data_IF_843644431411
#
_entry.id   IF_843644431411
#
_cell.length_a   1.000
_cell.length_b   1.000
_cell.length_c   1.000
_cell.angle_alpha   90.00
_cell.angle_beta   90.00
_cell.angle_gamma   90.00
#
_symmetry.space_group_name_H-M   'P 1'
#
loop_
_entity.id
_entity.type
_entity.pdbx_description
1 polymer ?
#
# COMPACT_ATOMS: atom_id res chain seq x y z
N UNK A 1 20.06 58.87 46.05
CA UNK A 1 19.24 57.88 46.90
C UNK A 1 18.61 57.29 45.89
N UNK A 2 18.46 56.17 46.37
CA UNK A 2 17.43 55.05 45.14
C UNK A 2 18.06 54.66 44.18
N UNK A 3 18.59 53.91 43.01
CA UNK A 3 18.55 52.52 42.91
C UNK A 3 17.40 51.61 42.11
N UNK A 4 17.66 51.37 41.03
CA UNK A 4 17.14 50.49 40.70
C UNK A 4 18.47 49.52 40.00
N UNK A 5 18.34 48.25 39.90
CA UNK A 5 19.81 47.47 39.95
C UNK A 5 19.61 47.13 38.46
N UNK A 6 21.04 45.98 38.44
CA UNK A 6 21.54 45.57 36.94
C UNK A 6 21.58 43.95 37.55
N UNK A 7 21.24 43.64 36.16
CA UNK A 7 21.35 41.91 36.02
C UNK A 7 20.20 41.26 34.92
N UNK A 8 20.36 40.04 33.88
CA UNK A 8 21.40 39.47 33.68
C UNK A 8 21.29 38.38 32.91
N UNK A 9 22.49 37.92 31.89
CA UNK A 9 21.68 36.91 30.69
C UNK A 9 21.70 36.00 30.97
N UNK A 10 20.50 35.26 30.67
CA UNK A 10 20.43 33.11 30.61
C UNK A 10 20.47 33.08 29.25
N UNK A 11 20.80 32.12 28.94
CA UNK A 11 21.30 31.63 27.76
C UNK A 11 20.68 30.08 27.84
N UNK A 12 19.48 30.23 27.24
CA UNK A 12 18.32 28.75 27.60
C UNK A 12 18.81 28.15 26.45
N UNK A 13 19.56 27.55 26.26
CA UNK A 13 20.09 25.96 25.31
C UNK A 13 18.83 25.55 24.79
N UNK A 14 18.01 24.88 24.03
CA UNK A 14 17.36 23.74 23.42
C UNK A 14 17.68 22.60 23.88
N UNK A 15 16.64 22.25 25.06
CA UNK A 15 16.87 20.91 25.78
C UNK A 15 16.72 19.94 24.97
N UNK A 16 17.85 18.93 25.55
CA UNK A 16 18.46 17.87 24.65
C UNK A 16 17.12 16.26 24.73
N UNK A 17 17.21 15.92 23.42
CA UNK A 17 16.15 14.81 23.40
C UNK A 17 15.98 13.62 24.43
N UNK A 18 15.55 13.28 25.47
CA UNK A 18 15.63 12.34 26.26
C UNK A 18 15.40 10.86 25.36
N UNK A 19 15.91 10.17 25.26
CA UNK A 19 15.31 8.54 24.42
C UNK A 19 14.69 8.13 25.44
N UNK A 20 13.08 7.84 25.22
CA UNK A 20 12.06 6.97 25.54
C UNK A 20 12.82 5.85 25.24
N UNK A 21 12.78 4.54 25.94
CA UNK A 21 13.04 3.02 25.63
C UNK A 21 11.73 2.33 26.06
N UNK A 22 11.99 2.08 24.97
CA UNK A 22 10.32 0.69 24.65
C UNK A 22 9.22 2.10 23.74
N UNK A 23 9.32 2.03 22.55
CA UNK A 23 7.86 2.32 22.00
C UNK A 23 7.47 1.27 20.80
N UNK A 24 6.19 0.55 21.06
CA UNK A 24 5.71 0.19 20.63
C UNK A 24 5.29 1.12 19.04
N UNK A 25 4.62 0.43 17.55
CA UNK A 25 4.34 0.81 16.31
C UNK A 25 4.06 2.41 16.64
N UNK A 26 3.47 3.14 17.66
CA UNK A 26 2.77 4.36 17.75
C UNK A 26 2.50 5.03 16.61
N UNK A 27 1.86 4.98 16.00
CA UNK A 27 1.11 6.09 14.74
C UNK A 27 1.32 7.49 15.41
N UNK A 28 2.21 8.29 14.08
CA UNK A 28 2.36 9.89 14.56
C UNK A 28 0.49 10.21 13.87
N UNK A 29 0.54 10.88 15.36
CA UNK A 29 -0.63 11.91 15.00
C UNK A 29 -0.23 12.83 14.31
N UNK A 30 0.64 13.58 13.98
CA UNK A 30 0.54 15.02 13.51
C UNK A 30 1.68 14.43 12.05
N UNK A 31 1.20 15.17 11.00
CA UNK A 31 1.61 15.02 9.93
C UNK A 31 3.11 15.99 10.09
N UNK A 32 3.80 15.66 10.59
CA UNK A 32 5.60 16.09 10.39
C UNK A 32 6.55 15.66 9.77
N UNK A 33 7.31 16.77 8.77
CA UNK A 33 7.93 15.97 7.75
C UNK A 33 9.19 15.37 8.08
N UNK A 34 9.76 14.44 8.08
CA UNK A 34 10.91 13.98 8.24
C UNK A 34 12.23 14.61 7.63
N UNK A 35 12.74 15.11 8.74
CA UNK A 35 14.12 16.17 8.92
C UNK A 35 15.45 15.08 9.12
N UNK A 36 15.32 13.88 9.72
CA UNK A 36 15.87 12.57 9.18
C UNK A 36 16.04 12.02 8.16
N UNK A 37 15.12 11.88 7.10
CA UNK A 37 15.51 11.63 5.68
C UNK A 37 15.82 12.21 5.20
N UNK A 38 15.29 13.76 4.95
CA UNK A 38 16.13 15.26 4.17
C UNK A 38 17.44 15.26 4.60
N UNK A 39 17.79 15.02 6.15
CA UNK A 39 18.87 15.45 6.17
C UNK A 39 20.33 14.51 5.94
N UNK A 40 19.64 13.02 5.54
CA UNK A 40 20.54 11.93 5.58
C UNK A 40 21.27 11.91 4.52
N UNK A 41 22.92 10.73 3.94
CA UNK A 41 24.07 11.55 3.41
C UNK A 41 23.84 11.32 1.88
N UNK A 42 22.75 10.43 1.89
CA UNK A 42 22.54 10.31 0.67
C UNK A 42 21.54 10.56 0.23
N UNK A 43 20.28 11.14 1.07
CA UNK A 43 19.35 12.23 0.19
C UNK A 43 20.15 13.33 0.11
N UNK A 44 20.70 13.99 0.82
CA UNK A 44 21.57 14.84 0.41
C UNK A 44 22.48 14.93 -0.78
N UNK A 45 23.11 13.42 -1.05
CA UNK A 45 23.50 13.01 -2.26
C UNK A 45 22.84 13.42 -3.53
N UNK A 46 21.53 12.49 -3.19
CA UNK A 46 20.65 12.78 -4.54
C UNK A 46 20.28 13.62 -4.75
N UNK A 47 20.03 14.33 -4.00
CA UNK A 47 19.59 16.44 -4.25
C UNK A 47 20.55 17.05 -4.93
N UNK A 48 21.77 16.25 -5.49
CA UNK A 48 23.33 16.68 -6.35
C UNK A 48 22.17 16.83 -7.47
N UNK A 49 21.75 16.05 -8.27
CA UNK A 49 21.19 15.75 -9.46
C UNK A 49 20.15 16.96 -9.36
N UNK A 50 19.06 17.39 -8.73
CA UNK A 50 18.44 18.18 -8.58
C UNK A 50 18.96 19.83 -8.89
N UNK A 51 19.98 19.97 -7.91
CA UNK A 51 20.66 20.82 -7.90
C UNK A 51 21.19 21.48 -9.21
N UNK A 52 21.84 20.66 -9.83
CA UNK A 52 22.49 20.59 -11.41
C UNK A 52 21.51 20.92 -11.99
N UNK A 53 20.21 20.57 -11.92
CA UNK A 53 18.87 20.80 -12.63
C UNK A 53 18.32 22.27 -12.61
N UNK A 54 18.45 22.36 -11.36
CA UNK A 54 18.01 23.52 -11.21
C UNK A 54 19.19 24.69 -11.43
N UNK A 55 20.09 24.86 -11.41
CA UNK A 55 21.47 25.57 -11.37
C UNK A 55 21.57 25.20 -13.69
N UNK A 56 21.08 24.48 -14.25
CA UNK A 56 21.31 24.26 -15.49
C UNK A 56 19.67 25.31 -16.37
N UNK A 57 18.96 24.93 -15.84
CA UNK A 57 17.67 25.67 -15.86
C UNK A 57 16.63 26.71 -15.20
N UNK A 58 17.07 26.84 -14.35
CA UNK A 58 16.70 28.17 -13.57
C UNK A 58 17.52 29.05 -13.29
N UNK A 59 18.92 28.82 -13.98
CA UNK A 59 20.51 29.66 -13.82
C UNK A 59 20.20 31.42 -13.79
N UNK A 60 19.27 31.73 -14.21
CA UNK A 60 18.79 33.24 -13.97
C UNK A 60 19.15 33.39 -12.53
N UNK A 61 17.88 32.79 -11.97
CA UNK A 61 17.57 32.96 -10.54
C UNK A 61 18.63 32.29 -9.39
N UNK A 62 19.28 31.73 -9.90
CA UNK A 62 20.29 30.86 -8.58
C UNK A 62 21.75 31.08 -8.85
N UNK A 63 22.29 31.79 -10.14
CA UNK A 63 23.48 32.24 -10.34
C UNK A 63 24.21 33.03 -9.35
N UNK A 64 23.67 34.06 -8.53
CA UNK A 64 23.98 34.55 -7.65
C UNK A 64 24.07 34.09 -6.64
N UNK A 65 23.12 32.71 -6.19
CA UNK A 65 22.64 32.36 -4.92
C UNK A 65 22.29 31.02 -4.74
N UNK A 66 24.04 30.39 -5.21
CA UNK A 66 23.52 28.77 -6.15
C UNK A 66 23.27 27.96 -4.54
N UNK A 67 22.72 27.55 -4.36
CA UNK A 67 22.47 26.56 -3.08
C UNK A 67 23.19 25.36 -3.15
N UNK A 68 23.61 24.74 -2.03
CA UNK A 68 23.76 23.60 -1.70
C UNK A 68 23.20 21.97 -1.68
N UNK A 69 23.35 21.10 -1.76
CA UNK A 69 22.07 19.82 -1.28
C UNK A 69 21.72 20.25 -0.08
N UNK A 70 22.76 20.84 0.52
CA UNK A 70 21.92 20.83 2.34
C UNK A 70 20.84 22.39 2.36
N UNK A 71 21.30 22.84 1.69
CA UNK A 71 20.48 24.39 1.19
C UNK A 71 19.12 23.91 0.77
N UNK A 72 18.98 22.83 0.02
CA UNK A 72 17.70 22.26 -0.77
C UNK A 72 17.02 21.87 0.11
N UNK A 73 17.69 20.47 1.00
CA UNK A 73 16.81 19.93 1.73
C UNK A 73 16.24 20.59 2.88
N UNK A 74 16.79 21.72 3.04
CA UNK A 74 16.43 22.67 4.11
C UNK A 74 15.57 23.22 3.87
N UNK A 75 15.22 23.61 2.71
CA UNK A 75 14.15 24.45 1.73
C UNK A 75 13.21 23.60 1.86
N UNK A 76 13.18 22.31 1.00
CA UNK A 76 12.25 21.22 1.11
C UNK A 76 11.49 21.08 2.44
N UNK A 77 11.99 20.80 3.21
CA UNK A 77 11.31 20.68 4.78
C UNK A 77 10.74 21.86 5.32
N UNK A 78 11.40 23.35 5.28
CA UNK A 78 10.24 24.31 5.18
C UNK A 78 9.42 24.77 4.59
N UNK A 79 9.64 24.05 2.82
CA UNK A 79 8.07 24.08 2.22
C UNK A 79 6.58 22.64 2.73
N UNK A 80 7.20 21.67 2.98
CA UNK A 80 6.52 20.45 3.57
C UNK A 80 5.84 20.95 4.85
N UNK A 81 6.71 21.82 5.51
CA UNK A 81 5.82 22.26 6.82
C UNK A 81 4.63 23.40 6.63
N UNK A 82 5.33 24.55 5.95
CA UNK A 82 4.40 25.47 5.84
C UNK A 82 3.30 24.91 4.81
N UNK A 83 3.34 23.71 3.93
CA UNK A 83 2.19 23.24 3.56
C UNK A 83 1.17 22.72 4.16
N UNK A 84 1.67 21.87 5.43
CA UNK A 84 1.19 21.59 6.70
C UNK A 84 0.44 22.65 7.76
N UNK A 85 1.23 23.14 7.85
CA UNK A 85 0.93 24.82 8.94
C UNK A 85 -0.29 25.81 7.85
N UNK A 86 -0.21 26.14 6.24
CA UNK A 86 -1.02 26.91 6.01
C UNK A 86 -2.68 25.82 5.33
N UNK A 87 -2.06 24.23 4.84
CA UNK A 87 -2.90 23.71 3.76
C UNK A 87 -3.47 22.51 4.60
N UNK A 88 -3.16 22.15 5.58
CA UNK A 88 -3.12 20.85 6.76
C UNK A 88 -4.52 20.72 7.19
N UNK A 89 -5.02 19.39 7.63
CA UNK A 89 -5.63 18.83 8.44
C UNK A 89 -6.58 19.49 9.03
N UNK A 90 -5.65 20.34 10.07
CA UNK A 90 -5.98 21.43 10.90
C UNK A 90 -5.63 22.96 10.77
N UNK A 91 -5.37 23.62 9.30
CA UNK A 91 -5.65 24.60 8.67
C UNK A 91 -6.51 25.34 8.54
N UNK A 92 -7.71 26.81 8.84
CA UNK A 92 -8.54 27.41 9.53
C UNK A 92 -8.39 28.05 8.38
N UNK A 93 -9.17 27.27 7.15
CA UNK A 93 -9.53 27.31 5.75
C UNK A 93 -8.51 27.75 4.87
N UNK A 94 -7.79 26.41 4.43
CA UNK A 94 -6.69 26.53 3.25
C UNK A 94 -6.81 27.52 2.51
N UNK A 95 -6.27 27.94 1.89
CA UNK A 95 -6.07 28.64 0.76
C UNK A 95 -6.00 27.89 -0.81
N UNK A 96 -5.43 26.99 -0.56
CA UNK A 96 -4.80 26.05 -1.51
C UNK A 96 -5.10 24.08 -0.84
N UNK A 97 -5.30 23.47 -2.51
CA UNK A 97 -4.99 21.97 -1.89
C UNK A 97 -3.72 21.74 -1.57
N UNK A 98 -2.93 20.77 -1.17
CA UNK A 98 -1.41 20.26 -0.39
C UNK A 98 -1.54 19.40 -1.95
N UNK A 99 -0.10 20.02 -2.03
CA UNK A 99 1.14 19.63 -3.50
C UNK A 99 1.48 17.69 -2.46
N UNK A 100 0.42 17.00 -3.28
CA UNK A 100 0.85 15.65 -3.31
C UNK A 100 2.42 14.83 -2.57
N UNK A 101 2.49 14.17 -1.50
CA UNK A 101 4.26 14.08 -0.97
C UNK A 101 4.72 13.62 -2.04
N UNK A 102 4.55 12.96 -2.59
CA UNK A 102 5.40 11.82 -3.97
C UNK A 102 5.54 13.28 -4.67
N UNK A 103 5.14 14.36 -5.62
CA UNK A 103 5.74 15.44 -6.14
C UNK A 103 7.34 16.01 -5.45
N UNK A 104 7.43 15.56 -3.83
CA UNK A 104 8.27 16.25 -3.24
C UNK A 104 9.77 14.99 -3.36
N UNK A 105 9.35 13.45 -3.60
CA UNK A 105 10.09 12.46 -3.47
C UNK A 105 10.53 12.47 -4.75
N UNK A 106 10.28 13.01 -5.76
CA UNK A 106 10.79 12.79 -7.21
C UNK A 106 11.83 14.03 -7.38
N UNK A 107 13.24 13.06 -7.02
CA UNK A 107 14.58 13.68 -7.33
C UNK A 107 15.44 13.03 -8.61
N UNK A 108 14.19 12.59 -9.44
CA UNK A 108 14.69 12.51 -10.76
C UNK A 108 15.62 14.35 -11.13
N UNK A 109 16.73 13.81 -12.67
CA UNK A 109 16.64 15.15 -13.20
C UNK A 109 15.29 15.63 -13.99
N UNK A 110 14.80 16.79 -13.29
CA UNK A 110 13.66 16.82 -13.85
C UNK A 110 12.45 16.67 -13.62
N UNK A 111 12.43 15.94 -12.53
CA UNK A 111 11.19 15.65 -11.36
C UNK A 111 10.45 16.77 -11.02
N UNK A 112 9.24 16.08 -10.30
CA UNK A 112 8.81 17.19 -9.77
C UNK A 112 9.61 18.12 -8.48
N UNK A 113 9.99 17.53 -7.99
CA UNK A 113 11.03 18.25 -6.55
C UNK A 113 12.25 19.06 -7.81
N UNK A 114 12.08 19.12 -8.87
CA UNK A 114 13.31 20.23 -9.76
C UNK A 114 12.55 20.97 -9.59
N UNK A 115 11.05 21.06 -10.25
CA UNK A 115 10.18 22.37 -10.72
C UNK A 115 9.33 22.45 -9.47
N UNK A 116 9.57 22.10 -8.68
CA UNK A 116 8.94 22.94 -6.97
C UNK A 116 10.30 23.41 -6.43
N UNK A 117 11.32 23.36 -6.57
CA UNK A 117 12.32 24.20 -5.60
C UNK A 117 12.75 24.94 -6.64
N UNK A 118 13.01 24.79 -8.16
CA UNK A 118 13.16 26.05 -9.33
C UNK A 118 12.44 27.28 -9.19
N UNK A 119 11.05 26.93 -9.16
CA UNK A 119 9.81 27.30 -9.06
C UNK A 119 10.04 28.11 -7.72
N UNK A 120 10.23 27.78 -6.67
CA UNK A 120 10.67 28.74 -5.28
C UNK A 120 11.85 29.58 -5.12
N UNK A 121 12.87 29.01 -5.82
CA UNK A 121 13.87 29.92 -6.41
C UNK A 121 13.79 31.27 -6.98
N UNK A 122 13.20 30.99 -7.87
CA UNK A 122 12.51 31.88 -8.95
C UNK A 122 11.34 33.07 -8.24
N UNK A 123 10.83 32.65 -7.71
CA UNK A 123 9.95 33.54 -6.32
C UNK A 123 10.97 33.97 -5.55
N UNK A 124 11.30 33.56 -4.97
CA UNK A 124 12.44 34.40 -3.96
C UNK A 124 12.88 34.96 -4.73
N UNK A 125 13.65 34.98 -6.26
CA UNK A 125 14.30 36.13 -7.04
C UNK A 125 13.56 37.33 -7.16
N UNK A 126 12.52 36.94 -7.79
CA UNK A 126 11.70 37.64 -8.28
C UNK A 126 10.85 38.53 -7.33
N UNK A 127 10.60 38.45 -5.73
CA UNK A 127 10.47 38.87 -4.88
C UNK A 127 11.83 39.70 -4.16
N UNK A 128 12.77 39.36 -4.50
CA UNK A 128 14.09 40.04 -3.70
C UNK A 128 14.29 39.68 -2.70
N UNK A 129 14.20 38.55 -2.07
CA UNK A 129 14.30 38.26 -0.71
C UNK A 129 15.51 37.03 -0.82
N UNK A 130 16.21 37.66 0.22
CA UNK A 130 17.57 37.06 0.71
C UNK A 130 17.87 35.65 0.92
N UNK A 131 16.61 34.97 1.71
CA UNK A 131 16.55 34.09 1.84
C UNK A 131 14.85 33.64 2.18
N UNK A 132 15.03 32.48 2.17
CA UNK A 132 13.45 31.99 2.55
C UNK A 132 13.15 32.00 3.96
N UNK A 133 11.78 31.90 4.35
CA UNK A 133 11.48 32.72 5.68
C UNK A 133 9.84 32.18 6.01
N UNK A 134 9.64 31.21 6.00
CA UNK A 134 8.62 30.54 5.61
C UNK A 134 7.45 30.21 7.01
N UNK A 135 8.50 30.55 8.10
CA UNK A 135 7.09 30.77 9.09
C UNK A 135 7.28 31.86 9.92
N UNK A 136 7.34 33.18 9.13
CA UNK A 136 7.02 34.22 9.24
C UNK A 136 6.02 34.50 9.29
N UNK A 137 4.99 35.11 9.64
CA UNK A 137 3.69 35.40 9.31
C UNK A 137 2.97 36.29 8.40
N UNK A 138 4.26 37.66 8.65
CA UNK A 138 3.56 38.65 7.60
C UNK A 138 4.47 38.71 6.49
N UNK A 139 4.75 37.13 5.91
CA UNK A 139 4.66 36.64 4.56
C UNK A 139 3.78 35.61 4.22
N UNK A 140 2.90 35.32 4.65
CA UNK A 140 2.04 34.33 4.30
C UNK A 140 1.37 34.38 3.18
N UNK A 141 0.57 34.87 2.97
CA UNK A 141 0.02 35.68 1.62
C UNK A 141 0.84 35.51 0.69
N UNK A 142 2.25 35.62 0.52
CA UNK A 142 3.49 35.55 -0.34
C UNK A 142 4.03 33.93 -0.09
N UNK A 143 3.72 33.97 0.48
CA UNK A 143 4.01 32.19 0.81
C UNK A 143 2.84 31.37 -0.14
N UNK A 144 1.78 31.72 0.16
CA UNK A 144 0.55 30.97 -0.35
C UNK A 144 0.64 31.50 -1.78
N UNK A 145 0.94 32.88 -2.73
CA UNK A 145 1.16 33.05 -3.86
C UNK A 145 2.48 32.31 -4.83
N UNK A 146 3.58 31.87 -3.77
CA UNK A 146 4.43 30.90 -3.91
C UNK A 146 4.43 29.21 -4.25
N UNK A 147 3.25 29.03 -3.81
CA UNK A 147 2.46 27.82 -3.65
C UNK A 147 1.61 27.24 -4.58
N UNK A 148 0.82 28.80 -5.21
CA UNK A 148 0.22 28.59 -6.47
C UNK A 148 1.11 29.03 -7.78
N UNK A 149 2.27 29.51 -7.32
CA UNK A 149 2.88 29.60 -8.89
C UNK A 149 4.05 28.51 -8.52
N UNK A 150 4.01 27.44 -7.95
CA UNK A 150 4.51 25.77 -7.75
C UNK A 150 3.98 24.91 -8.52
N UNK A 151 2.56 24.62 -7.82
CA UNK A 151 1.34 23.99 -8.69
C UNK A 151 1.28 24.13 -9.97
N UNK A 152 1.06 25.36 -10.35
CA UNK A 152 0.85 25.90 -12.05
C UNK A 152 2.18 25.63 -12.31
N UNK A 153 3.38 25.56 -12.03
CA UNK A 153 4.54 24.98 -12.97
C UNK A 153 4.90 23.64 -12.53
N UNK A 154 4.19 22.81 -11.78
CA UNK A 154 4.14 21.62 -11.82
C UNK A 154 3.09 20.96 -13.13
N UNK A 155 1.96 21.25 -12.77
CA UNK A 155 0.67 21.25 -13.86
C UNK A 155 1.55 21.57 -15.37
N UNK A 156 2.07 22.41 -15.37
CA UNK A 156 2.54 22.92 -16.80
C UNK A 156 3.94 21.66 -17.47
N UNK A 157 4.71 20.75 -16.41
CA UNK A 157 5.60 20.45 -16.82
C UNK A 157 5.29 18.35 -16.50
N UNK A 158 3.75 18.02 -16.90
CA UNK A 158 3.15 17.15 -15.98
C UNK A 158 3.93 16.39 -14.90
N UNK A 159 3.79 17.34 -14.24
CA UNK A 159 4.50 16.34 -12.55
C UNK A 159 3.45 16.44 -11.86
N UNK A 160 2.47 17.22 -12.16
CA UNK A 160 1.06 17.08 -11.27
C UNK A 160 -0.20 17.13 -12.27
N UNK A 161 -1.00 15.89 -12.20
CA UNK A 161 -1.93 15.84 -12.95
C UNK A 161 -3.23 15.59 -11.97
N UNK A 162 -4.42 16.79 -12.53
CA UNK A 162 -5.23 16.69 -11.65
C UNK A 162 -6.05 15.72 -11.84
N UNK A 163 -7.14 15.21 -11.48
CA UNK A 163 -8.03 14.52 -11.07
C UNK A 163 -9.43 14.70 -12.26
N UNK A 164 -9.12 13.76 -13.42
CA UNK A 164 -10.79 14.09 -14.61
C UNK A 164 -11.75 12.51 -13.98
N UNK A 165 -13.14 13.00 -13.33
CA UNK A 165 -13.52 12.03 -12.55
C UNK A 165 -14.78 11.30 -13.57
N UNK A 166 -15.33 10.83 -13.28
CA UNK A 166 -16.52 10.10 -13.58
C UNK A 166 -17.77 9.59 -12.69
N UNK A 167 -18.32 9.92 -11.89
CA UNK A 167 -19.63 9.47 -10.94
C UNK A 167 -20.20 8.35 -11.29
N UNK A 168 -20.02 7.43 -11.04
CA UNK A 168 -20.91 6.18 -11.20
C UNK A 168 -22.58 6.24 -10.86
N UNK A 169 -23.33 6.00 -12.23
CA UNK A 169 -25.03 6.29 -11.41
C UNK A 169 -25.54 5.08 -10.35
N UNK A 170 -24.78 4.42 -10.05
CA UNK A 170 -25.20 3.87 -8.64
C UNK A 170 -24.91 4.91 -7.29
N UNK A 171 -24.12 5.84 -7.73
CA UNK A 171 -23.38 6.85 -6.18
C UNK A 171 -25.26 7.71 -6.30
N UNK A 172 -25.65 7.36 -4.90
CA UNK A 172 -26.60 8.82 -4.25
C UNK A 172 -26.61 10.34 -4.63
N UNK A 173 -27.71 10.28 -4.95
CA UNK A 173 -27.39 12.09 -5.49
C UNK A 173 -27.38 12.94 -4.97
N UNK A 174 -27.57 12.99 -3.21
CA UNK A 174 -26.77 13.61 -1.74
C UNK A 174 -25.65 13.40 -2.07
N UNK A 175 -24.98 12.57 -2.56
CA UNK A 175 -23.49 11.71 -2.16
C UNK A 175 -22.78 12.61 -3.10
N UNK A 176 -23.35 12.24 -4.39
CA UNK A 176 -22.83 13.09 -5.86
C UNK A 176 -22.92 14.60 -5.96
N UNK A 177 -24.02 15.12 -5.34
CA UNK A 177 -23.97 16.27 -4.84
C UNK A 177 -22.65 17.01 -3.84
N UNK A 178 -22.42 16.29 -2.20
CA UNK A 178 -21.38 16.90 -2.17
C UNK A 178 -19.98 16.21 -2.68
N UNK A 179 -19.85 15.03 -3.37
CA UNK A 179 -18.06 14.79 -3.99
C UNK A 179 -18.15 15.51 -5.42
N UNK A 180 -19.24 15.95 -6.04
CA UNK A 180 -19.17 16.92 -7.15
C UNK A 180 -18.51 18.42 -6.35
N UNK A 181 -18.93 19.31 -5.68
CA UNK A 181 -18.74 19.91 -4.79
C UNK A 181 -16.96 20.22 -3.99
N UNK A 182 -16.95 18.49 -3.40
CA UNK A 182 -15.14 18.68 -3.16
C UNK A 182 -14.33 18.52 -4.47
N UNK A 183 -14.84 17.81 -5.60
CA UNK A 183 -14.00 17.86 -6.83
C UNK A 183 -13.45 18.83 -7.25
N UNK A 184 -14.75 19.74 -7.50
CA UNK A 184 -14.72 20.91 -7.37
C UNK A 184 -13.97 21.90 -6.72
N UNK A 185 -13.88 22.07 -5.52
CA UNK A 185 -12.88 22.92 -4.65
C UNK A 185 -11.27 22.13 -4.76
N UNK A 186 -10.87 20.94 -4.73
CA UNK A 186 -9.78 20.82 -4.74
C UNK A 186 -9.02 20.53 -6.46
N UNK A 187 -10.20 21.56 -7.18
CA UNK A 187 -9.42 21.98 -9.41
C UNK A 187 -9.45 20.36 -9.66
N UNK A 188 -10.02 19.76 -9.34
CA UNK A 188 -10.51 18.74 -10.26
C UNK A 188 -12.03 18.49 -11.17
N UNK A 189 -11.78 17.76 -12.01
CA UNK A 189 -12.51 17.78 -13.06
C UNK A 189 -13.62 17.08 -13.54
N UNK A 190 -15.18 17.06 -13.80
CA UNK A 190 -16.07 16.48 -13.70
C UNK A 190 -16.28 15.74 -15.48
N UNK A 191 -16.65 14.53 -15.43
CA UNK A 191 -16.61 14.02 -17.00
C UNK A 191 -17.73 13.28 -16.80
N UNK A 192 -19.12 13.37 -17.80
CA UNK A 192 -20.10 12.37 -17.82
C UNK A 192 -19.16 11.33 -18.80
N UNK A 193 -18.24 11.10 -20.01
CA UNK A 193 -17.91 10.32 -20.78
C UNK A 193 -16.81 9.80 -19.97
N UNK A 194 -16.81 8.39 -19.48
CA UNK A 194 -16.31 7.45 -18.98
C UNK A 194 -15.06 7.66 -19.75
N UNK A 195 -14.62 7.61 -20.80
CA UNK A 195 -13.37 7.29 -21.57
C UNK A 195 -12.57 8.36 -21.76
N UNK A 196 -12.73 9.46 -21.42
CA UNK A 196 -12.23 10.72 -20.71
C UNK A 196 -11.62 11.06 -19.64
N UNK A 197 -12.32 10.25 -18.45
CA UNK A 197 -12.18 9.50 -16.92
C UNK A 197 -10.64 9.57 -16.64
N UNK A 198 -9.60 9.64 -15.72
CA UNK A 198 -8.83 9.29 -15.08
C UNK A 198 -9.45 8.10 -14.10
N UNK A 199 -10.62 8.63 -13.35
CA UNK A 199 -10.96 8.06 -12.08
C UNK A 199 -12.57 8.16 -12.18
N UNK A 200 -13.02 6.40 -11.95
CA UNK A 200 -14.62 5.72 -11.81
C UNK A 200 -14.62 6.17 -10.04
N UNK A 201 -15.86 6.88 -10.00
CA UNK A 201 -16.13 6.75 -8.61
C UNK A 201 -17.70 6.12 -8.23
N UNK A 202 -16.92 4.57 -7.35
CA UNK A 202 -18.15 4.36 -7.24
C UNK A 202 -18.48 4.67 -5.72
N UNK A 203 -20.18 3.73 -5.11
CA UNK A 203 -20.48 4.14 -4.25
C UNK A 203 -19.90 3.77 -2.82
N UNK A 204 -19.79 4.63 -1.50
CA UNK A 204 -18.59 3.62 -0.07
C UNK A 204 -19.03 2.17 -0.49
N UNK A 205 -18.24 1.71 -0.24
CA UNK A 205 -18.02 0.22 -0.15
C UNK A 205 -18.70 -0.39 1.04
N UNK A 206 -19.21 -1.88 1.70
CA UNK A 206 -19.67 -2.23 2.93
C UNK A 206 -17.66 -1.86 3.47
N UNK A 207 -17.86 -1.45 5.20
CA UNK A 207 -17.28 -1.60 5.64
C UNK A 207 -16.67 -2.90 5.67
N UNK A 208 -15.19 -3.37 5.45
CA UNK A 208 -14.38 -4.06 6.24
C UNK A 208 -13.94 -3.37 7.25
N UNK A 209 -13.55 -3.90 8.41
CA UNK A 209 -13.82 -3.40 10.27
C UNK A 209 -12.46 -2.37 10.17
N UNK A 210 -12.83 -1.54 10.95
CA UNK A 210 -11.88 -0.13 11.26
C UNK A 210 -10.85 -0.44 11.58
N UNK A 211 -9.83 -1.87 11.27
CA UNK A 211 -8.66 -1.94 11.77
C UNK A 211 -7.19 -1.34 11.67
N UNK A 212 -6.91 -0.09 12.25
CA UNK A 212 -5.59 0.34 11.48
C UNK A 212 -4.44 -0.97 10.87
N UNK A 213 -4.17 -0.53 9.40
CA UNK A 213 -3.01 -1.30 9.07
C UNK A 213 -2.34 -0.18 8.12
N UNK A 214 -1.12 -0.75 8.22
CA UNK A 214 -0.83 -0.39 7.40
C UNK A 214 0.54 -0.94 5.83
N UNK A 215 1.27 -0.27 5.40
CA UNK A 215 2.08 -1.20 4.04
C UNK A 215 3.34 -0.75 4.07
N UNK A 216 4.74 -1.67 4.01
CA UNK A 216 6.15 -0.88 3.62
C UNK A 216 6.23 -0.36 2.27
N UNK A 217 6.49 0.76 2.00
CA UNK A 217 6.80 1.44 1.04
C UNK A 217 8.11 1.69 0.14
N UNK A 218 8.96 2.13 1.22
CA UNK A 218 10.65 2.26 1.20
C UNK A 218 11.26 2.02 2.21
N UNK A 219 12.40 0.78 1.81
CA UNK A 219 13.11 0.47 3.02
C UNK A 219 14.70 1.24 2.51
N UNK A 220 15.20 2.06 3.69
CA UNK A 220 16.37 2.69 3.60
C UNK A 220 17.47 2.40 5.07
N UNK A 221 18.47 1.60 4.90
CA UNK A 221 19.29 1.45 5.79
C UNK A 221 18.55 0.27 6.95
N UNK A 222 18.48 1.10 8.23
CA UNK A 222 17.63 0.83 9.44
C UNK A 222 15.78 0.87 9.78
N UNK A 223 15.60 1.12 8.60
CA UNK A 223 14.43 2.54 8.75
C UNK A 223 13.06 2.15 7.32
N UNK A 224 12.12 1.66 7.60
CA UNK A 224 11.36 1.64 6.36
C UNK A 224 10.28 2.31 6.88
N UNK A 225 9.51 3.73 5.66
CA UNK A 225 8.76 4.32 5.28
C UNK A 225 7.50 3.64 5.32
N UNK A 226 6.50 3.84 6.05
CA UNK A 226 5.26 2.76 5.80
C UNK A 226 4.23 4.13 5.83
N UNK A 227 2.95 3.12 5.37
CA UNK A 227 1.99 4.03 4.62
C UNK A 227 0.96 3.57 5.68
N UNK A 228 0.00 4.75 5.99
CA UNK A 228 -1.36 4.32 6.62
C UNK A 228 -2.39 4.10 6.00
N UNK A 229 -3.37 3.24 6.40
CA UNK A 229 -4.32 3.25 5.30
C UNK A 229 -5.62 4.04 5.75
N UNK A 230 -5.94 4.66 4.73
CA UNK A 230 -6.72 5.90 4.46
C UNK A 230 -6.17 7.19 4.79
N UNK A 231 -5.03 7.92 4.98
CA UNK A 231 -4.17 8.57 4.96
C UNK A 231 -3.54 9.09 3.69
N UNK A 232 -2.95 10.44 3.12
CA UNK A 232 -2.58 10.38 2.00
C UNK A 232 -1.00 10.30 2.30
N UNK A 233 -0.04 10.08 1.62
CA UNK A 233 1.20 10.09 1.93
C UNK A 233 1.85 11.29 2.47
N UNK A 234 1.78 12.12 2.47
CA UNK A 234 2.27 13.12 3.73
C UNK A 234 2.45 12.76 5.20
N UNK A 235 1.34 11.44 5.44
CA UNK A 235 1.59 11.07 6.87
C UNK A 235 2.23 10.04 7.04
N UNK A 236 2.68 9.65 6.06
CA UNK A 236 4.09 8.37 5.70
C UNK A 236 4.75 8.55 6.68
N UNK A 237 5.32 7.71 7.82
CA UNK A 237 5.65 7.25 8.75
C UNK A 237 7.11 6.38 8.70
N UNK A 238 8.95 7.04 9.28
CA UNK A 238 9.65 6.28 8.74
C UNK A 238 10.13 5.78 10.78
N UNK A 239 9.42 3.85 10.08
CA UNK A 239 9.55 3.15 11.66
C UNK A 239 11.29 2.40 11.51
N UNK A 240 11.16 1.91 12.72
CA UNK A 240 12.64 0.66 12.72
C UNK A 240 12.22 -0.37 11.05
N UNK A 241 12.95 -1.02 10.94
CA UNK A 241 13.41 -2.16 9.96
C UNK A 241 13.15 -3.30 10.97
N UNK A 242 12.72 -3.02 12.38
CA UNK A 242 12.18 -4.42 13.63
C UNK A 242 11.10 -4.35 13.41
N UNK A 243 10.71 -2.57 13.46
CA UNK A 243 9.05 -2.64 14.25
C UNK A 243 8.15 -2.63 13.13
N UNK A 244 8.44 -3.90 12.12
CA UNK A 244 8.09 -3.88 10.47
C UNK A 244 8.19 -4.78 9.85
N UNK A 245 7.26 -5.55 9.97
CA UNK A 245 7.02 -7.29 9.30
C UNK A 245 6.91 -6.77 7.35
N UNK A 246 6.87 -7.50 6.62
CA UNK A 246 6.93 -7.73 5.26
C UNK A 246 8.06 -7.32 4.76
N UNK A 247 8.03 -6.85 3.32
CA UNK A 247 9.17 -6.44 2.24
C UNK A 247 8.11 -5.18 1.35
N UNK A 248 8.98 -4.66 1.13
CA UNK A 248 8.96 -3.50 -0.27
C UNK A 248 8.43 -4.16 -1.10
N UNK A 249 7.55 -4.28 -1.40
CA UNK A 249 6.44 -4.67 -2.64
C UNK A 249 6.54 -3.60 -3.54
N UNK A 250 6.39 -3.86 -5.40
CA UNK A 250 6.30 -2.93 -6.07
C UNK A 250 4.55 -2.36 -6.43
N UNK A 251 4.27 -1.22 -6.51
CA UNK A 251 2.84 -0.63 -6.33
C UNK A 251 2.33 -2.17 -7.41
N UNK A 252 0.70 -2.10 -7.49
CA UNK A 252 0.04 -2.80 -8.64
C UNK A 252 0.43 -2.04 -10.05
N UNK A 253 0.17 -2.86 -11.10
CA UNK A 253 0.64 -2.02 -11.98
C UNK A 253 -1.01 -1.51 -12.73
N UNK A 254 -1.28 -0.20 -11.88
CA UNK A 254 -3.02 0.22 -12.09
C UNK A 254 -3.11 0.87 -13.75
N UNK A 255 -4.17 -0.24 -14.32
CA UNK A 255 -4.91 0.43 -15.44
C UNK A 255 -5.14 1.79 -15.29
N UNK A 256 -5.90 2.39 -16.53
CA UNK A 256 -6.77 3.63 -16.24
C UNK A 256 -7.92 3.13 -17.11
N UNK A 257 -9.23 4.04 -17.02
CA UNK A 257 -9.04 4.40 -15.50
C UNK A 257 -9.26 3.68 -13.90
N UNK A 258 -8.65 4.32 -13.01
CA UNK A 258 -8.81 3.88 -11.57
C UNK A 258 -10.08 3.63 -11.60
N UNK A 259 -10.26 2.77 -10.29
CA UNK A 259 -11.81 2.20 -9.91
C UNK A 259 -11.47 2.43 -8.55
N UNK A 260 -12.33 4.00 -7.83
CA UNK A 260 -12.41 3.93 -6.54
C UNK A 260 -13.61 4.14 -5.65
N UNK A 261 -13.83 3.67 -4.83
CA UNK A 261 -15.13 4.34 -4.28
C UNK A 261 -14.92 5.63 -3.65
N UNK A 262 -16.08 5.98 -3.49
CA UNK A 262 -16.52 7.73 -2.75
C UNK A 262 -15.80 8.11 -1.87
N UNK A 263 -14.99 7.29 -0.86
CA UNK A 263 -14.38 7.67 -0.01
C UNK A 263 -13.08 8.17 -0.16
N UNK A 264 -12.34 8.23 -1.28
CA UNK A 264 -11.33 8.57 -2.47
C UNK A 264 -11.50 10.32 -1.74
N UNK A 265 -12.67 10.76 -1.89
CA UNK A 265 -13.01 12.17 -2.48
C UNK A 265 -13.49 12.30 -1.39
N UNK A 266 -14.10 12.01 -0.18
CA UNK A 266 -14.54 12.19 1.16
C UNK A 266 -13.07 12.75 2.28
N UNK A 267 -12.22 11.74 1.68
CA UNK A 267 -10.91 12.16 2.60
C UNK A 267 -10.23 13.27 2.17
N UNK A 268 -10.13 13.50 0.50
CA UNK A 268 -9.75 14.61 -0.02
C UNK A 268 -10.35 15.51 0.46
N UNK A 269 -10.93 16.00 1.25
CA UNK A 269 -11.48 17.30 1.28
C UNK A 269 -11.24 17.21 3.46
N UNK A 270 -11.22 15.70 3.93
CA UNK A 270 -10.64 15.78 5.69
C UNK A 270 -9.30 16.28 5.50
N UNK A 271 -8.24 15.73 4.69
CA UNK A 271 -6.98 15.83 4.71
C UNK A 271 -6.53 17.23 3.76
N UNK A 272 -7.33 17.98 2.96
CA UNK A 272 -6.81 18.76 1.77
C UNK A 272 -5.58 18.46 1.29
N UNK A 273 -5.67 16.68 1.06
CA UNK A 273 -4.32 16.53 -0.02
C UNK A 273 -5.50 15.50 -0.95
N UNK A 274 -5.11 15.27 -2.18
CA UNK A 274 -5.27 13.99 -3.24
C UNK A 274 -4.72 12.82 -2.57
N UNK A 275 -5.93 11.43 -2.07
CA UNK A 275 -5.40 10.73 -1.30
C UNK A 275 -4.74 9.64 -2.09
N UNK A 276 -4.00 8.99 -1.51
CA UNK A 276 -3.78 7.41 -2.29
C UNK A 276 -4.81 6.30 -2.86
N UNK A 277 -4.45 6.45 -3.72
CA UNK A 277 -5.58 5.56 -4.81
C UNK A 277 -5.98 4.07 -4.34
N UNK A 278 -4.30 3.40 -4.17
CA UNK A 278 -4.64 2.31 -4.19
C UNK A 278 -5.79 1.48 -2.82
N UNK A 279 -5.53 2.69 -1.73
CA UNK A 279 -6.38 2.78 -0.39
C UNK A 279 -8.15 2.24 -0.71
N UNK A 280 -8.71 3.03 -1.78
CA UNK A 280 -9.82 2.43 -2.02
C UNK A 280 -10.61 2.27 -3.65
N UNK A 281 -9.41 1.68 -4.00
CA UNK A 281 -9.42 0.57 -5.22
C UNK A 281 -10.70 -0.43 -5.35
N UNK A 282 -11.29 -0.66 -6.14
CA UNK A 282 -12.53 -1.29 -5.97
C UNK A 282 -12.65 -2.31 -7.38
N UNK A 283 -13.34 -3.41 -7.60
CA UNK A 283 -13.20 -4.32 -8.69
C UNK A 283 -14.51 -4.22 -9.32
N UNK A 284 -14.63 -5.07 -9.96
CA UNK A 284 -16.17 -5.14 -11.45
C UNK A 284 -17.29 -4.99 -10.61
N UNK A 285 -17.37 -5.29 -9.04
CA UNK A 285 -18.78 -5.78 -8.38
C UNK A 285 -18.66 -4.37 -7.15
N UNK A 286 -17.73 -3.44 -7.45
CA UNK A 286 -17.90 -2.96 -6.28
C UNK A 286 -16.93 -3.31 -4.94
N UNK A 287 -16.18 -4.21 -4.77
CA UNK A 287 -16.05 -4.87 -3.52
C UNK A 287 -14.44 -4.22 -3.14
N UNK A 288 -13.79 -3.66 -2.08
CA UNK A 288 -12.98 -3.40 -1.96
C UNK A 288 -11.44 -4.30 -2.38
N UNK A 289 -10.05 -3.79 -2.68
CA UNK A 289 -9.02 -4.18 -3.45
C UNK A 289 -8.24 -4.04 -2.27
N UNK A 290 -7.88 -5.47 -1.23
CA UNK A 290 -7.03 -5.24 -0.50
C UNK A 290 -5.32 -5.47 -1.10
N UNK A 291 -4.48 -4.59 -1.19
CA UNK A 291 -3.27 -4.16 -1.68
C UNK A 291 -2.63 -4.13 -0.49
N UNK A 292 -1.83 -5.12 -0.27
CA UNK A 292 -0.67 -5.07 0.46
C UNK A 292 -0.42 -4.78 2.15
N UNK A 293 -1.49 -4.58 2.59
CA UNK A 293 -2.26 -4.34 4.16
C UNK A 293 -1.42 -5.40 4.82
N UNK A 294 -0.87 -4.50 5.84
CA UNK A 294 -0.64 -5.36 7.32
C UNK A 294 -1.46 -4.99 8.84
N UNK A 295 -1.74 -5.60 9.18
CA UNK A 295 -3.29 -5.12 10.92
C UNK A 295 -2.26 -5.06 11.61
N UNK A 296 -2.75 -3.59 12.51
CA UNK A 296 -1.77 -3.46 13.36
C UNK A 296 -2.58 -4.02 14.97
N UNK A 297 -3.44 -4.66 14.47
CA UNK A 297 -4.44 -5.39 15.39
C UNK A 297 -4.28 -6.76 16.44
N UNK A 298 -2.60 -7.63 15.64
CA UNK A 298 -1.94 -8.09 16.60
C UNK A 298 -0.72 -7.26 16.84
N UNK A 299 -0.29 -6.33 17.12
CA UNK A 299 0.92 -5.79 18.44
C UNK A 299 0.52 -5.62 19.40
N UNK A 300 -0.81 -5.23 19.83
CA UNK A 300 -1.58 -5.36 21.16
C UNK A 300 -1.13 -6.30 22.39
N UNK A 301 -0.66 -7.69 22.16
CA UNK A 301 -0.16 -8.51 22.92
C UNK A 301 0.70 -8.90 23.82
N UNK A 302 0.72 -7.74 24.93
CA UNK A 302 2.70 -7.93 25.62
C UNK A 302 2.79 -8.90 26.51
N UNK A 303 3.46 -9.72 25.84
CA UNK A 303 4.43 -10.45 26.28
C UNK A 303 4.64 -10.60 28.21
N UNK A 304 3.85 -10.62 29.01
CA UNK A 304 4.25 -10.42 30.40
C UNK A 304 4.21 -11.37 31.14
N UNK A 305 4.59 -12.47 30.98
CA UNK A 305 4.55 -13.76 32.35
C UNK A 305 6.18 -13.11 32.95
N UNK A 306 5.61 -12.28 33.84
CA UNK A 306 6.49 -11.74 35.06
C UNK A 306 5.94 -12.10 36.59
N UNK A 307 6.60 -12.84 37.17
CA UNK A 307 5.76 -13.52 38.98
C UNK A 307 5.50 -12.10 39.71
N UNK A 308 4.82 -11.57 40.02
CA UNK A 308 4.35 -10.95 40.56
C UNK A 308 3.72 -11.16 41.96
N UNK A 309 4.44 -11.81 43.09
CA UNK A 309 4.06 -12.23 44.13
C UNK A 309 4.11 -10.75 45.29
N UNK A 310 2.48 -10.79 46.26
CA UNK A 310 2.88 -9.60 46.93
C UNK A 310 3.02 -9.89 48.29
N UNK A 311 4.43 -9.19 48.78
CA UNK A 311 4.42 -8.97 50.12
C UNK A 311 4.18 -8.49 51.47
N UNK A 312 3.35 -8.51 52.09
CA UNK A 312 2.72 -8.41 53.75
C UNK A 312 3.31 -9.70 55.00
N UNK A 313 3.96 -9.16 55.92
CA UNK A 313 4.45 -9.76 57.30
C UNK A 313 3.47 -10.15 58.11
N UNK A 314 3.14 -11.52 58.30
CA UNK A 314 3.01 -12.15 59.67
C UNK A 314 2.29 -11.91 60.34
N UNK A 315 1.32 -12.95 60.62
CA UNK A 315 0.59 -13.13 62.06
C UNK A 315 0.67 -14.80 62.24
N UNK A 316 0.15 -15.17 63.46
CA UNK A 316 0.47 -16.57 63.99
C UNK A 316 -0.52 -17.56 63.39
N UNK A 317 0.23 -18.68 63.07
CA UNK A 317 -0.44 -20.46 62.74
C UNK A 317 -1.76 -20.27 63.99
N UNK A 318 -2.78 -21.21 63.74
CA UNK A 318 -2.62 -23.05 64.02
C UNK A 318 -3.11 -23.91 63.00
N UNK A 319 -2.62 -24.67 62.61
CA UNK A 319 -2.86 -26.50 62.21
C UNK A 319 -4.49 -26.69 61.44
N UNK A 320 -4.07 -27.84 60.99
CA UNK A 320 -5.51 -28.01 59.92
C UNK A 320 -6.55 -29.05 60.36
N UNK A 321 -7.68 -29.41 60.02
CA UNK A 321 -8.64 -30.91 59.73
C UNK A 321 -9.04 -31.43 58.97
N UNK A 322 -9.49 -32.50 58.99
CA UNK A 322 -9.27 -33.93 58.33
C UNK A 322 -10.49 -34.62 58.17
N UNK A 323 -11.44 -35.02 57.29
CA UNK A 323 -12.27 -35.78 57.27
C UNK A 323 -12.59 -36.45 55.46
N UNK A 324 -12.57 -37.50 55.45
CA UNK A 324 -13.45 -38.54 54.34
C UNK A 324 -14.58 -38.44 53.48
N UNK A 325 -14.60 -39.03 52.30
CA UNK A 325 -13.98 -40.04 52.27
C UNK A 325 -15.10 -41.00 51.52
N UNK A 326 -14.00 -42.04 50.40
CA UNK A 326 -15.01 -43.15 49.86
C UNK A 326 -15.34 -42.48 48.58
N UNK A 327 -15.60 -43.89 47.58
CA UNK A 327 -14.59 -45.20 46.77
C UNK A 327 -15.88 -45.77 45.72
N UNK A 328 -14.98 -46.63 44.91
CA UNK A 328 -15.77 -47.32 43.46
C UNK A 328 -16.36 -46.38 42.09
N UNK A 329 -16.34 -46.81 41.18
CA UNK A 329 -14.64 -47.71 40.55
C UNK A 329 -16.33 -48.80 39.86
N UNK A 330 -15.96 -49.26 38.34
CA UNK A 330 -16.01 -50.22 37.58
C UNK A 330 -15.51 -50.18 36.52
N UNK A 331 -15.42 -51.20 35.64
CA UNK A 331 -14.31 -51.39 34.52
C UNK A 331 -15.44 -52.01 33.26
N UNK A 332 -15.15 -52.07 32.28
CA UNK A 332 -15.30 -52.89 30.95
C UNK A 332 -14.16 -52.37 29.88
N UNK A 333 -13.29 -52.79 29.15
CA UNK A 333 -13.59 -53.83 28.03
C UNK A 333 -14.31 -53.50 26.69
N UNK A 334 -14.21 -54.08 25.55
CA UNK A 334 -12.95 -54.59 24.61
C UNK A 334 -13.35 -54.45 23.53
N UNK A 335 -11.97 -54.85 22.39
CA UNK A 335 -12.45 -54.85 20.72
C UNK A 335 -12.60 -53.53 20.10
N UNK A 336 -12.15 -53.37 19.12
CA UNK A 336 -10.72 -54.12 18.36
C UNK A 336 -10.41 -53.23 17.17
N UNK A 337 -9.24 -53.88 16.54
CA UNK A 337 -8.61 -53.07 15.08
C UNK A 337 -8.98 -54.11 14.25
N UNK A 338 -8.70 -53.83 13.27
CA UNK A 338 -8.78 -54.24 11.76
C UNK A 338 -7.73 -53.56 11.29
N UNK A 339 -6.58 -54.24 11.03
CA UNK A 339 -5.63 -54.06 9.92
C UNK A 339 -5.43 -54.00 8.57
N UNK A 340 -5.00 -52.05 8.28
CA UNK A 340 -4.94 -52.27 6.93
C UNK A 340 -3.46 -52.13 6.85
N UNK A 341 -2.62 -51.81 5.56
CA UNK A 341 -1.07 -52.85 5.36
C UNK A 341 -0.72 -51.09 5.21
N UNK A 342 0.60 -50.60 5.81
CA UNK A 342 1.30 -49.35 5.46
C UNK A 342 2.26 -49.20 4.08
N UNK A 343 1.99 -48.56 3.20
CA UNK A 343 2.44 -48.15 2.17
C UNK A 343 4.07 -47.55 2.49
N UNK A 344 4.77 -48.58 2.22
CA UNK A 344 6.49 -47.98 2.46
C UNK A 344 6.74 -46.55 2.31
N UNK A 345 7.24 -45.72 3.60
CA UNK A 345 7.82 -44.08 3.57
C UNK A 345 9.42 -44.51 3.13
N UNK A 346 8.89 -44.40 1.55
CA UNK A 346 10.80 -44.72 1.16
C UNK A 346 11.68 -43.47 1.96
N UNK A 347 10.82 -41.93 2.74
CA UNK A 347 12.44 -41.09 2.47
C UNK A 347 12.13 -40.92 4.37
N UNK A 348 11.88 -42.14 5.01
CA UNK A 348 12.10 -41.97 6.30
C UNK A 348 13.30 -42.67 6.58
N UNK A 349 14.33 -42.66 5.48
CA UNK A 349 16.06 -42.37 5.92
C UNK A 349 16.65 -41.35 5.25
N UNK A 350 16.03 -40.64 5.16
CA UNK A 350 16.94 -39.74 4.43
C UNK A 350 17.06 -38.99 5.59
N UNK A 351 18.33 -38.15 5.65
CA UNK A 351 18.50 -37.02 6.74
C UNK A 351 18.52 -36.16 6.25
N UNK A 352 17.78 -35.06 7.37
CA UNK A 352 17.27 -33.97 7.47
C UNK A 352 18.68 -32.62 6.46
N UNK A 353 18.41 -31.94 5.42
CA UNK A 353 19.62 -31.24 4.49
C UNK A 353 20.35 -30.29 5.54
N UNK A 354 21.53 -30.18 5.83
CA UNK A 354 22.07 -29.10 6.87
C UNK A 354 22.05 -27.93 5.76
N UNK A 355 22.00 -26.60 6.62
CA UNK A 355 22.03 -25.05 6.13
C UNK A 355 22.99 -24.55 6.10
N UNK A 356 24.11 -25.02 4.79
CA UNK A 356 25.12 -23.70 4.60
C UNK A 356 24.39 -23.29 3.33
N UNK A 357 25.72 -21.86 2.91
CA UNK A 357 25.39 -21.18 1.91
C UNK A 357 26.47 -20.70 0.85
N UNK A 358 26.08 -19.79 -0.11
CA UNK A 358 26.84 -19.31 -0.91
C UNK A 358 26.35 -19.52 -2.59
N UNK A 359 26.28 -18.65 -3.62
CA UNK A 359 26.31 -18.94 -4.62
C UNK A 359 27.69 -19.05 -4.92
N UNK A 360 27.55 -19.59 -6.43
CA UNK A 360 28.70 -19.80 -7.44
C UNK A 360 28.39 -19.29 -8.56
N UNK A 361 28.71 -18.79 -9.04
CA UNK A 361 28.67 -18.04 -10.68
C UNK A 361 29.02 -19.36 -11.84
N UNK A 362 28.50 -19.82 -12.36
CA UNK A 362 28.75 -20.65 -13.35
C UNK A 362 29.01 -20.28 -14.24
N UNK A 363 30.33 -20.09 -15.07
CA UNK A 363 30.83 -19.22 -16.72
C UNK A 363 30.69 -20.05 -17.99
N UNK A 364 29.96 -19.72 -18.50
CA UNK A 364 29.85 -20.62 -19.57
C UNK A 364 31.15 -20.71 -20.93
N UNK A 365 31.52 -21.78 -21.06
CA UNK A 365 32.72 -21.66 -22.42
C UNK A 365 32.26 -21.37 -23.62
N UNK A 366 33.24 -20.74 -23.73
CA UNK A 366 32.95 -19.96 -25.33
C UNK A 366 33.50 -21.14 -26.46
N UNK A 367 33.14 -21.48 -27.83
CA UNK A 367 33.38 -21.62 -29.51
C UNK A 367 32.65 -21.10 -30.43
N UNK A 368 32.56 -20.82 -30.80
CA UNK A 368 32.75 -19.78 -32.16
C UNK A 368 32.80 -20.99 -33.17
N UNK A 369 32.29 -20.97 -34.23
CA UNK A 369 31.57 -20.16 -35.25
C UNK A 369 31.31 -20.76 -36.60
N UNK A 370 30.19 -20.07 -37.46
CA UNK A 370 30.09 -19.04 -38.08
C UNK A 370 28.83 -19.38 -39.02
N UNK A 371 28.68 -17.86 -39.57
CA UNK A 371 27.29 -17.93 -40.87
C UNK A 371 26.08 -18.32 -40.14
N UNK A 372 25.10 -17.35 -40.66
CA UNK A 372 24.49 -16.79 -41.42
C UNK A 372 23.20 -17.69 -42.44
N UNK A 373 22.01 -17.30 -42.55
CA UNK A 373 21.01 -16.22 -42.80
C UNK A 373 20.14 -16.39 -42.14
N UNK A 374 18.87 -15.39 -41.78
CA UNK A 374 17.77 -15.17 -41.01
C UNK A 374 16.57 -15.91 -41.48
N UNK A 375 15.70 -16.29 -40.89
CA UNK A 375 14.41 -16.27 -41.02
C UNK A 375 13.38 -15.72 -39.96
N UNK A 376 12.98 -14.81 -39.77
CA UNK A 376 11.97 -13.90 -38.45
C UNK A 376 11.31 -13.23 -38.98
N UNK A 377 10.34 -13.39 -40.40
CA UNK A 377 9.40 -12.01 -41.41
C UNK A 377 8.25 -12.84 -41.70
N UNK A 378 7.26 -11.93 -41.41
CA UNK A 378 5.99 -13.01 -41.68
C UNK A 378 5.47 -12.56 -43.35
N UNK A 379 5.33 -13.92 -44.19
CA UNK A 379 4.93 -14.16 -45.31
C UNK A 379 3.46 -13.50 -45.41
N UNK A 380 2.94 -12.89 -46.44
CA UNK A 380 1.58 -11.87 -46.98
C UNK A 380 1.11 -12.61 -48.23
N UNK A 381 -0.30 -13.19 -48.29
CA UNK A 381 -1.00 -12.82 -48.95
C UNK A 381 -1.17 -13.98 -50.24
N UNK A 382 -2.27 -14.44 -50.82
CA UNK A 382 -2.55 -15.56 -51.89
C UNK A 382 -3.74 -16.35 -51.14
N UNK A 383 -4.71 -16.39 -50.88
CA UNK A 383 -5.89 -16.59 -52.29
C UNK A 383 -6.02 -17.66 -53.19
N UNK A 384 -6.92 -18.29 -52.98
CA UNK A 384 -7.93 -18.76 -54.02
C UNK A 384 -8.66 -19.74 -53.52
N UNK A 385 -10.05 -19.64 -52.81
CA UNK A 385 -11.14 -21.13 -52.77
C UNK A 385 -12.30 -19.69 -52.67
N UNK A 386 -13.40 -20.28 -53.63
CA UNK A 386 -14.66 -19.23 -54.09
C UNK A 386 -15.64 -19.92 -54.59
N UNK A 387 -16.75 -20.28 -53.71
CA UNK A 387 -18.01 -20.67 -54.14
C UNK A 387 -19.09 -19.72 -53.77
N UNK A 388 -20.04 -18.57 -54.72
CA UNK A 388 -20.93 -18.33 -54.41
C UNK A 388 -21.86 -18.00 -53.71
N UNK A 389 -22.85 -17.04 -53.99
CA UNK A 389 -24.21 -16.59 -53.17
C UNK A 389 -25.61 -17.18 -54.46
N UNK A 390 -26.40 -17.36 -53.43
CA UNK A 390 -28.17 -17.66 -54.25
C UNK A 390 -28.66 -17.11 -52.88
N UNK A 391 -29.33 -15.79 -53.85
CA UNK A 391 -30.89 -15.59 -53.31
C UNK A 391 -31.96 -16.19 -53.57
N UNK A 392 -33.12 -16.53 -52.58
CA UNK A 392 -34.36 -16.62 -53.54
C UNK A 392 -35.43 -16.33 -52.29
N UNK A 393 -36.20 -15.26 -52.15
CA UNK A 393 -37.62 -15.09 -52.13
C UNK A 393 -38.93 -16.04 -50.48
N UNK A 394 -39.10 -15.40 -50.23
CA UNK A 394 -40.59 -15.37 -49.26
C UNK A 394 -41.33 -16.56 -48.79
N UNK A 395 -42.05 -16.72 -48.61
CA UNK A 395 -42.78 -16.28 -46.72
C UNK A 395 -43.28 -17.44 -46.25
N UNK A 396 -43.43 -17.10 -45.08
CA UNK A 396 -44.44 -17.45 -44.07
C UNK A 396 -45.39 -18.27 -43.52
N UNK A 397 -45.86 -19.48 -42.58
CA UNK A 397 -46.91 -19.81 -42.01
C UNK A 397 -46.43 -19.99 -40.66
N UNK A 398 -48.03 -19.61 -40.07
CA UNK A 398 -48.66 -19.96 -38.21
C UNK A 398 -48.85 -20.92 -38.08
N UNK A 399 -49.14 -21.34 -36.72
CA UNK A 399 -50.23 -22.03 -36.44
C UNK A 399 -49.23 -23.37 -35.60
N UNK A 400 -49.87 -23.98 -34.51
CA UNK A 400 -50.42 -24.14 -33.35
C UNK A 400 -50.16 -24.82 -32.18
N UNK A 401 -50.59 -24.79 -30.84
CA UNK A 401 -50.46 -25.63 -29.93
C UNK A 401 -49.72 -27.26 -29.74
N UNK A 402 -48.49 -26.68 -28.79
CA UNK A 402 -47.85 -28.38 -28.19
C UNK A 402 -47.77 -28.45 -26.88
N UNK A 403 -48.94 -28.33 -26.00
CA UNK A 403 -49.17 -28.30 -24.53
C UNK A 403 -48.35 -29.36 -23.31
N UNK A 404 -47.07 -29.69 -23.87
CA UNK A 404 -46.24 -31.12 -22.87
C UNK A 404 -45.50 -30.60 -21.71
N UNK A 405 -45.68 -31.79 -20.53
CA UNK A 405 -45.44 -31.78 -19.26
C UNK A 405 -43.59 -31.31 -19.04
N UNK A 406 -43.24 -30.65 -18.01
CA UNK A 406 -42.22 -30.89 -17.33
C UNK A 406 -41.71 -31.72 -16.43
N UNK A 407 -40.73 -33.01 -16.82
CA UNK A 407 -40.13 -33.73 -16.20
C UNK A 407 -39.00 -32.49 -15.64
N UNK A 408 -39.24 -33.21 -13.72
CA UNK A 408 -38.11 -32.53 -12.93
C UNK A 408 -36.78 -33.00 -12.75
N UNK A 409 -35.76 -31.70 -12.60
CA UNK A 409 -34.53 -32.07 -11.87
C UNK A 409 -34.15 -33.32 -11.38
N UNK A 410 -33.08 -33.85 -12.43
CA UNK A 410 -32.24 -34.53 -11.53
C UNK A 410 -31.05 -33.87 -11.13
N UNK A 411 -30.08 -34.31 -10.11
CA UNK A 411 -29.77 -33.12 -9.33
C UNK A 411 -27.88 -33.79 -9.87
N UNK A 412 -27.25 -32.64 -10.02
CA UNK A 412 -25.58 -32.82 -9.67
C UNK A 412 -25.03 -33.58 -11.12
N UNK A 413 -24.87 -32.58 -11.73
CA UNK A 413 -23.54 -32.97 -12.89
C UNK A 413 -22.95 -31.30 -13.29
N UNK A 414 -21.44 -31.64 -13.45
CA UNK A 414 -20.60 -30.63 -13.29
C UNK A 414 -20.73 -29.44 -14.19
N UNK A 415 -21.41 -27.65 -14.17
CA UNK A 415 -21.09 -26.96 -15.08
C UNK A 415 -19.97 -26.54 -14.98
N UNK A 416 -18.75 -27.25 -15.93
CA UNK A 416 -17.36 -26.94 -15.77
C UNK A 416 -17.61 -26.39 -17.44
N UNK A 417 -16.49 -25.27 -17.21
CA UNK A 417 -16.54 -24.40 -18.78
C UNK A 417 -15.60 -24.97 -19.42
N UNK A 418 -16.07 -25.53 -20.94
CA UNK A 418 -15.38 -25.96 -21.61
C UNK A 418 -13.56 -25.52 -21.47
N UNK A 419 -12.53 -26.71 -21.49
CA UNK A 419 -11.44 -26.20 -21.42
C UNK A 419 -10.76 -26.18 -22.39
N UNK A 420 -11.29 -24.87 -23.00
CA UNK A 420 -10.34 -24.36 -24.55
C UNK A 420 -8.80 -24.41 -24.83
N UNK A 421 -8.12 -24.33 -23.98
CA UNK A 421 -6.68 -24.44 -23.84
C UNK A 421 -6.24 -25.45 -22.97
N UNK A 422 -5.29 -26.25 -23.62
CA UNK A 422 -4.86 -27.47 -22.97
C UNK A 422 -3.41 -27.20 -21.76
N UNK A 423 -3.91 -27.47 -20.01
CA UNK A 423 -2.99 -27.03 -19.53
C UNK A 423 -1.96 -27.64 -19.24
N UNK A 424 -0.59 -27.12 -19.24
CA UNK A 424 0.64 -27.96 -18.88
C UNK A 424 0.80 -27.53 -17.64
N UNK A 425 0.54 -28.97 -17.00
CA UNK A 425 0.97 -29.19 -15.60
C UNK A 425 2.42 -29.16 -15.49
N UNK A 426 3.13 -28.70 -14.38
CA UNK A 426 4.96 -28.51 -14.42
C UNK A 426 5.12 -29.98 -13.55
N UNK A 427 5.83 -30.09 -13.75
CA UNK A 427 6.34 -32.10 -13.13
C UNK A 427 6.52 -31.81 -11.63
N UNK A 428 7.14 -30.75 -10.99
CA UNK A 428 7.22 -30.64 -9.64
C UNK A 428 5.65 -30.53 -8.91
N UNK A 429 4.86 -30.30 -9.52
CA UNK A 429 3.64 -30.31 -8.84
C UNK A 429 2.84 -32.06 -8.81
N UNK A 430 2.90 -33.07 -9.51
CA UNK A 430 2.64 -34.45 -9.54
C UNK A 430 2.40 -35.10 -7.79
N UNK A 431 3.02 -34.26 -7.11
CA UNK A 431 2.78 -35.11 -5.63
C UNK A 431 1.36 -34.52 -5.44
N UNK A 432 0.86 -33.72 -5.88
CA UNK A 432 -0.65 -33.32 -5.59
C UNK A 432 -1.71 -33.85 -6.39
N UNK A 433 -3.20 -33.91 -5.75
CA UNK A 433 -3.73 -34.64 -6.19
C UNK A 433 -5.32 -34.45 -5.74
N UNK A 434 -5.98 -33.80 -6.36
CA UNK A 434 -7.07 -33.39 -5.55
C UNK A 434 -8.08 -34.60 -5.35
N UNK A 435 -8.05 -35.94 -5.43
CA UNK A 435 -8.59 -36.69 -5.13
C UNK A 435 -7.86 -37.89 -4.03
N UNK A 436 -6.97 -37.01 -3.54
CA UNK A 436 -6.22 -38.28 -2.44
C UNK A 436 -5.16 -37.16 -1.86
N UNK A 437 -5.30 -37.01 -0.23
CA UNK A 437 -4.50 -36.45 0.39
C UNK A 437 -3.05 -36.95 0.37
N UNK A 438 -1.80 -36.09 0.02
CA UNK A 438 -0.90 -36.40 0.03
C UNK A 438 -0.18 -36.42 1.31
N UNK A 439 1.32 -36.84 1.71
CA UNK A 439 1.71 -37.36 2.53
C UNK A 439 2.45 -35.97 3.30
N UNK A 440 2.83 -35.15 2.36
CA UNK A 440 3.16 -33.55 2.73
C UNK A 440 2.25 -32.73 3.06
N UNK A 441 1.12 -33.24 3.27
CA UNK A 441 -0.15 -32.39 3.30
C UNK A 441 -0.08 -32.97 4.95
N UNK A 442 -0.53 -34.12 5.11
CA UNK A 442 -0.24 -34.60 6.45
C UNK A 442 0.70 -34.76 7.59
N UNK A 443 2.24 -34.29 6.85
CA UNK A 443 3.36 -33.77 7.51
C UNK A 443 2.59 -32.62 8.00
N UNK A 444 2.38 -31.44 7.41
CA UNK A 444 2.69 -29.95 6.97
C UNK A 444 1.33 -29.41 8.04
N UNK A 445 0.09 -30.20 7.89
CA UNK A 445 -1.33 -30.08 9.14
C UNK A 445 -1.89 -31.25 9.74
N UNK A 446 -0.48 -31.51 10.77
CA UNK A 446 -0.94 -33.15 11.58
C UNK A 446 -2.32 -32.80 12.49
N UNK A 447 -2.76 -31.15 12.55
CA UNK A 447 -3.66 -31.37 13.91
C UNK A 447 -5.02 -31.74 12.75
N UNK A 448 -5.04 -31.86 11.15
CA UNK A 448 -6.53 -32.16 10.69
C UNK A 448 -6.63 -33.91 10.65
N UNK A 449 -5.70 -34.28 11.01
CA UNK A 449 -5.41 -35.98 11.05
C UNK A 449 -5.46 -36.40 12.57
N UNK A 450 -4.98 -35.81 13.63
CA UNK A 450 -4.56 -36.12 15.04
C UNK A 450 -6.15 -36.49 15.65
N UNK A 451 -7.38 -36.10 15.15
CA UNK A 451 -8.14 -36.15 15.65
C UNK A 451 -8.72 -36.00 17.21
N UNK A 452 -7.86 -34.87 17.12
CA UNK A 452 -7.87 -34.19 18.80
C UNK A 452 -9.00 -33.12 19.39
N UNK A 453 -9.11 -32.57 17.46
CA UNK A 453 -9.80 -31.17 17.84
C UNK A 453 -11.02 -31.54 17.06
N UNK A 454 -12.39 -31.40 17.44
CA UNK A 454 -13.72 -31.50 16.78
C UNK A 454 -13.77 -31.01 15.63
N UNK A 455 -13.31 -29.69 15.26
CA UNK A 455 -13.48 -29.00 14.32
C UNK A 455 -12.72 -29.03 13.09
N UNK A 456 -11.71 -30.12 12.99
CA UNK A 456 -10.60 -29.71 12.32
C UNK A 456 -10.46 -31.63 11.93
N UNK A 457 -10.89 -32.33 10.85
CA UNK A 457 -11.48 -32.97 10.14
C UNK A 457 -10.80 -32.84 8.68
N UNK A 458 -9.87 -34.36 8.39
CA UNK A 458 -9.89 -34.74 6.99
C UNK A 458 -10.53 -33.95 5.78
N UNK A 459 -12.11 -34.70 6.12
CA UNK A 459 -13.57 -34.38 5.35
C UNK A 459 -14.27 -32.84 5.64
N UNK A 460 -14.35 -32.16 4.53
CA UNK A 460 -14.95 -30.68 4.49
C UNK A 460 -16.65 -31.46 4.62
#
# INVERSE_FOLDING_TARGET
IMATASGGASLGVPGTSQGGTGTAALRKKDCSPSARFWESPDTVAQLDVVRQWIGKHYKKYVLLDAPSCQALAAVTLQLLQFQEDAFGRHAAGPALTKLPAQCFLDLRPGGALCHILGSAYKFKAEQGWRRFDLQNPSRSERNVEMFGAIERALIQNNSLALPVVYLDPMVDQELATRLTTIITKHQGTLTEDRTLASHHIYPLAASTEEDEWMRPVMRKDKHVLVHWGTHPDSYDSWLSSNDVEGEVEEPPHSEKPRRVHAGWVLDTDVFNEWMNEEDYCVDERNIPVIFRQLSISEWEEPCSETMSTPPKKRRRSPSPSASEGRKKGKKGRRRGQQEEEPEEDLTKDMEDPTPVPNMEEVILPKIVNLKKDSENTPVKGGIMADLDEQEDDFPGREDEDGRGEIPRLSEGEDNVTEQTHHIIIPSYTSWFNYNSIHSIEKRALPEFFNGKNKSKTPEM
#
